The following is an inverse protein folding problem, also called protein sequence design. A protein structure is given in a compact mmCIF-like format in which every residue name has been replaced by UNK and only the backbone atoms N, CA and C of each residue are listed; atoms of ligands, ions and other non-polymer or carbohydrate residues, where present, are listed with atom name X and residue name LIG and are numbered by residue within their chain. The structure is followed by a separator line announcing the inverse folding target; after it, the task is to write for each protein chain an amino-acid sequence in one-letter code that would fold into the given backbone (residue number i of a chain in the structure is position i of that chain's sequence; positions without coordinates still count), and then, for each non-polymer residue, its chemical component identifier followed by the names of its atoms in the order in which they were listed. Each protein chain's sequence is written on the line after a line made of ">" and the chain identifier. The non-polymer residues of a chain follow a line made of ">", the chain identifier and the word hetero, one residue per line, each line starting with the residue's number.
data_IF_151289290517
#
_entry.id   IF_151289290517
#
_cell.length_a   1.000
_cell.length_b   1.000
_cell.length_c   1.000
_cell.angle_alpha   90.00
_cell.angle_beta   90.00
_cell.angle_gamma   90.00
#
_symmetry.space_group_name_H-M   'P 1'
#
loop_
_entity.id
_entity.type
_entity.pdbx_description
1 polymer ?
#
# COMPACT_ATOMS: atom_id res chain seq x y z
N UNK A 1 22.19 -6.51 6.02
CA UNK A 1 21.28 -6.38 5.72
C UNK A 1 20.67 -5.18 5.98
N UNK A 2 20.73 -4.69 7.42
CA UNK A 2 20.01 -3.76 7.60
C UNK A 2 20.10 -2.38 7.14
N UNK A 3 21.35 -2.80 6.15
CA UNK A 3 22.26 -1.00 5.72
C UNK A 3 21.43 -0.95 4.15
N UNK A 4 20.92 -1.65 3.85
CA UNK A 4 20.47 -1.87 2.05
C UNK A 4 18.84 -1.08 2.07
N UNK A 5 18.15 -1.44 3.22
CA UNK A 5 16.77 -0.97 3.52
C UNK A 5 16.68 0.45 3.56
N UNK A 6 17.70 0.63 4.82
CA UNK A 6 18.01 2.51 5.20
C UNK A 6 18.42 2.86 4.04
N UNK A 7 19.19 2.44 3.13
CA UNK A 7 19.48 3.28 1.67
C UNK A 7 18.33 3.58 0.87
N UNK A 8 17.92 1.89 0.69
CA UNK A 8 16.34 2.34 0.07
C UNK A 8 15.14 3.55 0.32
N UNK A 9 15.14 3.35 1.77
CA UNK A 9 14.28 4.13 2.36
C UNK A 9 14.77 5.75 2.31
N UNK A 10 16.35 5.53 2.05
CA UNK A 10 16.94 7.46 1.66
C UNK A 10 16.57 7.77 0.77
N UNK A 11 17.05 6.95 -0.79
CA UNK A 11 16.77 7.14 -1.93
C UNK A 11 14.54 7.42 -2.33
N UNK A 12 14.38 6.61 -2.05
CA UNK A 12 12.75 7.14 -2.22
C UNK A 12 12.25 8.35 -1.18
N UNK A 13 13.13 8.84 -0.20
CA UNK A 13 12.68 10.10 0.56
C UNK A 13 13.55 11.50 -0.64
N UNK A 14 14.57 10.81 -1.10
CA UNK A 14 14.82 11.91 -2.37
C UNK A 14 13.91 11.94 -3.70
N UNK A 15 13.26 11.02 -4.10
CA UNK A 15 12.50 10.82 -4.92
C UNK A 15 11.13 11.56 -5.03
N UNK A 16 10.82 11.57 -3.22
CA UNK A 16 9.60 11.82 -3.18
C UNK A 16 9.53 13.58 -3.08
N UNK A 17 10.89 13.98 -2.79
CA UNK A 17 11.38 15.45 -2.50
C UNK A 17 11.16 15.80 -3.78
N UNK A 18 11.84 15.48 -4.67
CA UNK A 18 11.74 15.51 -6.19
C UNK A 18 10.78 16.02 -6.72
N UNK A 19 9.37 15.25 -6.52
CA UNK A 19 8.43 15.57 -6.93
C UNK A 19 8.04 17.16 -6.55
N UNK A 20 8.27 18.26 -6.96
CA UNK A 20 7.76 18.97 -6.93
C UNK A 20 6.45 19.55 -7.42
N UNK A 21 5.49 20.40 -6.28
CA UNK A 21 3.72 20.02 -6.23
C UNK A 21 2.88 20.25 -7.10
N UNK A 22 3.88 21.09 -8.30
CA UNK A 22 3.34 21.67 -9.92
C UNK A 22 2.90 21.21 -10.46
N UNK A 23 3.41 19.97 -11.25
CA UNK A 23 3.38 18.91 -12.23
C UNK A 23 2.02 17.91 -12.12
N UNK A 24 1.45 17.76 -10.91
CA UNK A 24 -0.19 17.15 -10.27
C UNK A 24 -1.03 17.80 -10.88
N UNK A 25 -1.54 19.54 -11.04
CA UNK A 25 -2.37 20.20 -11.66
C UNK A 25 -2.74 20.39 -12.74
N UNK A 26 -1.82 20.83 -13.50
CA UNK A 26 -1.71 20.65 -14.97
C UNK A 26 -1.97 20.24 -16.23
N UNK A 27 -2.62 18.95 -15.80
CA UNK A 27 -3.29 17.98 -16.84
C UNK A 27 -4.62 17.78 -17.04
N UNK A 28 -5.48 18.64 -16.10
CA UNK A 28 -6.91 18.96 -16.17
C UNK A 28 -7.51 19.64 -16.75
N UNK A 29 -7.51 20.16 -17.97
CA UNK A 29 -7.79 21.10 -18.74
C UNK A 29 -9.61 20.84 -18.18
N UNK A 30 -10.39 22.30 -17.93
CA UNK A 30 -11.98 22.06 -17.49
C UNK A 30 -12.39 21.51 -19.25
N UNK A 31 -13.56 20.89 -19.27
CA UNK A 31 -14.95 20.95 -19.85
C UNK A 31 -15.53 21.39 -19.49
N UNK A 32 -16.82 22.17 -19.88
CA UNK A 32 -17.04 23.72 -20.11
C UNK A 32 -18.32 23.05 -19.75
N UNK A 33 -19.17 24.64 -18.70
CA UNK A 33 -20.01 24.09 -17.91
C UNK A 33 -21.66 24.34 -18.66
N UNK A 34 -22.87 23.74 -17.35
CA UNK A 34 -24.35 24.01 -17.96
C UNK A 34 -24.48 24.29 -16.40
N UNK A 35 -25.16 25.78 -16.26
CA UNK A 35 -25.46 26.27 -15.01
C UNK A 35 -27.07 26.05 -14.47
N UNK A 36 -27.36 25.11 -13.68
CA UNK A 36 -28.61 25.98 -12.57
C UNK A 36 -28.53 26.28 -11.31
N UNK A 37 -28.60 27.49 -11.02
CA UNK A 37 -28.85 28.06 -9.29
C UNK A 37 -30.41 28.54 -9.18
N UNK A 38 -31.15 28.68 -8.15
CA UNK A 38 -30.80 28.77 -6.47
C UNK A 38 -32.03 28.36 -5.85
N UNK A 39 -32.05 27.35 -4.48
CA UNK A 39 -32.58 28.19 -3.40
C UNK A 39 -31.98 28.34 -2.31
N UNK A 40 -32.26 29.05 -1.27
CA UNK A 40 -31.92 29.62 -0.26
C UNK A 40 -32.59 29.31 1.36
N UNK A 41 -31.44 28.93 2.38
CA UNK A 41 -32.05 29.55 3.33
C UNK A 41 -31.13 29.37 4.63
N UNK A 42 -30.50 30.31 5.47
CA UNK A 42 -29.99 30.52 5.93
C UNK A 42 -30.23 29.87 7.44
N UNK A 43 -29.54 29.30 8.67
CA UNK A 43 -29.78 29.94 9.95
C UNK A 43 -27.97 29.94 10.62
N UNK A 44 -27.42 31.43 11.04
CA UNK A 44 -26.50 31.88 11.71
C UNK A 44 -26.93 31.14 13.38
N UNK A 45 -25.74 30.78 14.14
CA UNK A 45 -25.26 31.18 15.77
C UNK A 45 -24.05 31.29 15.98
N UNK A 46 -22.94 31.95 16.21
CA UNK A 46 -21.78 32.30 16.67
C UNK A 46 -21.50 31.48 18.25
N UNK A 47 -20.16 31.22 18.59
CA UNK A 47 -19.30 30.72 19.23
C UNK A 47 -17.75 30.67 19.34
N UNK A 48 -17.16 31.14 19.30
CA UNK A 48 -15.85 32.15 20.08
C UNK A 48 -14.92 30.51 19.63
N UNK A 49 -13.89 30.78 19.22
CA UNK A 49 -12.50 29.75 19.08
C UNK A 49 -12.03 29.75 21.09
N UNK A 50 -12.08 28.28 20.96
CA UNK A 50 -10.77 28.23 22.46
C UNK A 50 -9.22 28.52 21.58
N UNK A 51 -8.44 28.70 22.70
CA UNK A 51 -7.05 29.05 22.39
C UNK A 51 -5.88 28.15 22.16
N UNK A 52 -4.97 27.56 21.39
CA UNK A 52 -4.33 26.25 21.41
C UNK A 52 -3.71 25.61 22.57
N UNK A 53 -3.84 24.87 23.05
CA UNK A 53 -2.73 23.19 23.43
C UNK A 53 -2.02 22.86 22.83
N UNK A 54 -0.85 23.12 22.44
CA UNK A 54 0.79 22.64 23.20
C UNK A 54 0.60 21.13 23.35
N UNK A 55 1.29 20.64 22.49
CA UNK A 55 2.74 19.42 22.89
C UNK A 55 2.19 18.55 23.42
N UNK A 56 2.07 17.52 23.25
CA UNK A 56 2.44 16.04 23.79
C UNK A 56 3.38 14.84 22.74
N UNK A 57 4.57 15.20 22.97
CA UNK A 57 5.46 14.12 21.69
C UNK A 57 5.21 12.79 22.59
N UNK A 58 4.11 12.26 22.04
CA UNK A 58 3.97 10.36 22.50
C UNK A 58 5.73 10.03 22.34
N UNK A 59 6.42 9.88 23.02
CA UNK A 59 7.86 9.08 23.04
C UNK A 59 6.93 7.67 22.75
N UNK A 60 7.02 6.71 21.70
CA UNK A 60 6.34 5.42 21.45
C UNK A 60 8.50 4.89 21.86
N UNK A 61 8.02 4.13 23.43
CA UNK A 61 9.50 3.63 23.40
C UNK A 61 9.65 1.93 22.48
N UNK A 62 10.02 1.77 21.15
CA UNK A 62 10.51 1.02 21.20
C UNK A 62 11.66 0.09 22.00
N UNK A 63 11.40 -1.05 22.59
CA UNK A 63 12.22 -1.89 23.21
C UNK A 63 13.54 -1.93 21.93
N UNK A 64 14.62 -1.45 22.48
CA UNK A 64 16.24 -1.83 21.81
C UNK A 64 16.14 -3.28 21.52
N UNK A 65 16.35 -3.78 20.30
CA UNK A 65 16.69 -5.16 20.01
C UNK A 65 17.90 -5.67 20.43
N UNK A 66 17.64 -6.45 21.06
CA UNK A 66 18.75 -7.40 21.80
C UNK A 66 19.74 -7.86 20.52
N UNK A 67 20.92 -7.79 20.55
CA UNK A 67 21.95 -8.67 19.76
C UNK A 67 21.27 -10.06 19.74
N UNK A 68 21.26 -10.59 18.95
CA UNK A 68 21.03 -11.88 18.58
C UNK A 68 22.63 -12.34 18.18
N UNK A 69 22.79 -13.34 18.60
CA UNK A 69 24.35 -13.54 17.73
C UNK A 69 24.16 -14.70 16.48
N UNK A 70 24.76 -15.24 15.54
CA UNK A 70 24.44 -15.61 14.65
C UNK A 70 25.00 -17.02 15.30
N UNK A 71 24.10 -18.47 15.52
CA UNK A 71 25.30 -19.40 15.09
C UNK A 71 24.99 -20.33 14.20
N UNK A 72 26.46 -20.37 13.66
CA UNK A 72 27.19 -20.99 12.44
C UNK A 72 26.36 -22.55 12.34
N UNK A 73 25.67 -22.51 10.85
CA UNK A 73 25.18 -23.29 10.57
C UNK A 73 25.81 -23.91 9.06
N UNK A 74 26.12 -24.72 8.61
CA UNK A 74 26.66 -25.55 7.69
C UNK A 74 26.00 -24.92 6.31
N UNK A 75 26.91 -24.61 5.31
CA UNK A 75 26.33 -24.20 3.76
C UNK A 75 25.71 -25.23 2.86
N UNK A 76 24.57 -26.40 3.39
CA UNK A 76 24.19 -27.41 2.21
C UNK A 76 22.12 -27.35 2.61
N UNK A 77 21.79 -26.40 2.01
CA UNK A 77 20.43 -25.96 1.94
C UNK A 77 19.77 -24.89 1.29
N UNK A 78 19.77 -24.67 0.64
CA UNK A 78 19.20 -23.42 -0.11
C UNK A 78 18.27 -23.63 -1.11
N UNK A 79 18.55 -24.23 -1.65
CA UNK A 79 17.16 -24.90 -2.88
C UNK A 79 16.14 -26.03 -2.33
N UNK A 80 16.20 -25.78 -1.09
CA UNK A 80 14.76 -26.75 -0.80
C UNK A 80 13.95 -25.51 0.10
N UNK A 81 14.35 -24.15 0.79
CA UNK A 81 13.66 -23.68 1.22
C UNK A 81 12.66 -22.84 0.25
N UNK A 82 13.16 -22.66 -1.12
CA UNK A 82 12.38 -21.54 -1.86
C UNK A 82 11.00 -22.12 -2.49
N UNK A 83 11.28 -23.21 -2.48
CA UNK A 83 9.68 -24.16 -3.08
C UNK A 83 8.39 -24.21 -1.69
N UNK A 84 9.18 -24.20 -0.46
CA UNK A 84 8.13 -24.57 -0.01
C UNK A 84 7.10 -23.65 0.41
N UNK A 85 8.53 -22.34 0.58
CA UNK A 85 7.39 -20.70 0.65
C UNK A 85 6.83 -20.55 -0.27
N UNK A 86 7.40 -20.70 -1.68
CA UNK A 86 6.03 -20.64 -2.70
C UNK A 86 4.89 -21.53 -2.28
N UNK A 87 5.02 -22.91 -2.50
CA UNK A 87 4.11 -23.42 -2.23
C UNK A 87 2.84 -23.03 -1.28
N UNK A 88 3.80 -22.52 0.01
CA UNK A 88 2.68 -22.04 1.25
C UNK A 88 2.03 -20.45 0.95
N UNK A 89 3.07 -20.05 0.39
CA UNK A 89 2.13 -18.46 -0.25
C UNK A 89 0.85 -18.78 -1.44
N UNK A 90 1.29 -19.59 -2.19
CA UNK A 90 0.08 -19.92 -3.24
C UNK A 90 -1.04 -20.89 -2.21
N UNK A 91 -0.95 -21.92 -1.41
CA UNK A 91 -1.75 -22.21 -0.73
C UNK A 91 -2.23 -21.28 0.01
N UNK A 92 -1.82 -19.97 0.75
CA UNK A 92 -2.57 -18.95 1.60
C UNK A 92 -3.46 -18.30 0.54
N UNK A 93 -2.82 -17.95 -0.87
CA UNK A 93 -3.39 -17.13 -1.83
C UNK A 93 -5.11 -18.08 -2.06
N UNK A 94 -5.06 -19.74 -2.60
CA UNK A 94 -6.06 -19.92 -2.25
C UNK A 94 -7.09 -19.78 -1.66
N UNK A 95 -6.54 -20.24 -0.20
CA UNK A 95 -7.64 -19.94 0.90
C UNK A 95 -8.06 -18.43 1.02
N UNK A 96 -7.14 -17.25 0.57
CA UNK A 96 -8.04 -16.21 0.29
C UNK A 96 -8.87 -15.55 -0.70
N UNK A 97 -8.72 -16.25 -2.17
CA UNK A 97 -9.35 -16.28 -3.22
C UNK A 97 -11.22 -16.64 -2.49
N UNK A 98 -10.90 -17.64 -2.10
CA UNK A 98 -12.25 -18.36 -1.50
C UNK A 98 -12.89 -17.84 0.09
N UNK A 99 -11.91 -16.84 0.62
CA UNK A 99 -12.43 -16.21 1.93
C UNK A 99 -13.64 -15.90 2.05
N UNK A 100 -14.96 -16.02 2.55
CA UNK A 100 -16.05 -15.24 3.20
C UNK A 100 -16.28 -14.97 4.43
N UNK A 101 -15.40 -14.77 5.12
CA UNK A 101 -15.28 -14.43 6.83
C UNK A 101 -15.57 -12.73 6.94
N UNK A 102 -16.22 -12.14 6.23
CA UNK A 102 -16.64 -10.43 6.15
C UNK A 102 -17.40 -10.30 5.04
N UNK A 103 -17.80 -9.06 5.56
CA UNK A 103 -19.04 -9.14 4.27
C UNK A 103 -18.31 -8.90 2.74
N UNK A 104 -17.47 -7.91 2.61
CA UNK A 104 -16.52 -7.81 1.41
C UNK A 104 -16.12 -8.92 0.45
N UNK A 105 -16.54 -9.93 1.03
CA UNK A 105 -15.84 -11.01 0.36
C UNK A 105 -17.42 -11.92 0.02
N UNK A 106 -18.45 -11.54 -0.11
CA UNK A 106 -19.87 -11.49 -0.41
C UNK A 106 -19.57 -10.52 -2.15
N UNK A 107 -19.20 -9.25 -1.99
CA UNK A 107 -19.33 -8.39 -3.25
C UNK A 107 -18.18 -7.82 -3.97
N UNK A 108 -17.08 -8.71 -4.04
CA UNK A 108 -16.00 -8.41 -4.52
C UNK A 108 -16.30 -9.02 -6.09
N UNK A 109 -15.21 -8.77 -7.01
CA UNK A 109 -15.22 -9.76 -8.11
C UNK A 109 -14.19 -10.37 -7.55
N UNK A 110 -12.85 -9.90 -7.75
CA UNK A 110 -11.84 -10.73 -7.20
C UNK A 110 -10.96 -10.85 -5.93
N UNK A 111 -10.76 -11.70 -4.98
CA UNK A 111 -9.74 -11.51 -3.83
C UNK A 111 -8.26 -10.99 -4.64
N UNK A 112 -7.57 -10.00 -4.05
CA UNK A 112 -6.05 -9.52 -3.95
C UNK A 112 -5.15 -10.07 -3.11
N UNK A 113 -4.65 -11.32 -3.16
CA UNK A 113 -3.90 -12.04 -1.44
C UNK A 113 -2.57 -11.39 -2.08
N UNK A 114 -1.85 -10.83 -3.00
CA UNK A 114 -0.45 -9.84 -2.94
C UNK A 114 0.00 -10.74 -4.10
N UNK A 115 1.56 -9.97 -4.31
CA UNK A 115 2.27 -10.98 -5.95
C UNK A 115 3.42 -10.46 -5.64
N UNK A 116 4.48 -11.01 -5.61
CA UNK A 116 5.80 -10.59 -5.87
C UNK A 116 6.76 -11.79 -5.52
N UNK A 117 7.99 -11.32 -4.98
CA UNK A 117 9.40 -12.61 -4.48
C UNK A 117 8.71 -12.65 -3.13
N UNK A 118 8.79 -14.04 -2.91
CA UNK A 118 8.59 -14.59 -1.73
C UNK A 118 9.90 -14.32 -0.92
N UNK A 119 10.83 -14.31 -1.14
CA UNK A 119 11.80 -13.81 -0.73
C UNK A 119 12.60 -12.50 -0.63
N UNK A 120 11.17 -11.36 -0.99
CA UNK A 120 11.59 -10.07 -0.98
C UNK A 120 12.43 -9.95 0.16
N UNK A 121 13.24 -8.80 0.12
CA UNK A 121 14.00 -8.10 1.55
C UNK A 121 12.98 -6.92 1.60
N UNK A 122 12.18 -6.53 0.52
CA UNK A 122 11.56 -5.37 0.38
C UNK A 122 9.66 -5.37 0.65
N UNK A 123 8.69 -5.48 1.53
CA UNK A 123 6.97 -5.71 1.04
C UNK A 123 6.32 -4.31 1.16
N UNK A 124 5.67 -4.09 0.26
CA UNK A 124 4.86 -3.23 -0.13
C UNK A 124 3.47 -3.24 1.22
N UNK A 125 2.99 -2.64 1.58
CA UNK A 125 1.62 -3.47 2.18
C UNK A 125 0.91 -1.62 1.90
N UNK A 126 -0.41 -2.10 1.52
CA UNK A 126 -1.67 -0.61 1.48
C UNK A 126 -2.67 -1.19 2.16
N UNK A 127 -3.83 -0.64 2.19
CA UNK A 127 -4.91 -0.17 3.03
C UNK A 127 -5.94 -1.60 2.41
N UNK A 128 -6.46 -1.34 1.07
CA UNK A 128 -7.04 -2.53 0.64
C UNK A 128 -6.87 -2.28 -0.85
N UNK A 129 -7.97 -2.97 -1.58
CA UNK A 129 -7.92 -3.23 -3.24
C UNK A 129 -8.39 -1.94 -3.69
N UNK A 130 -8.17 -1.30 -4.88
CA UNK A 130 -9.56 -0.57 -5.53
C UNK A 130 -10.11 -1.09 -6.73
N UNK A 131 -10.80 -0.64 -7.41
CA UNK A 131 -11.69 -0.75 -8.30
C UNK A 131 -10.84 -1.77 -9.52
N UNK A 132 -10.07 -1.14 -9.76
CA UNK A 132 -8.67 -1.95 -10.80
C UNK A 132 -8.36 -3.11 -10.39
N UNK A 133 -7.94 -2.87 -9.16
CA UNK A 133 -7.20 -4.47 -8.54
C UNK A 133 -8.33 -5.27 -8.12
N UNK A 134 -9.47 -5.01 -7.75
CA UNK A 134 -10.62 -6.11 -7.82
C UNK A 134 -10.98 -6.32 -9.10
N UNK A 135 -11.08 -5.61 -10.40
CA UNK A 135 -11.48 -6.24 -11.73
C UNK A 135 -10.50 -7.27 -12.09
N UNK A 136 -9.00 -7.10 -11.44
CA UNK A 136 -7.98 -7.49 -12.24
C UNK A 136 -7.43 -8.88 -11.25
N UNK A 137 -7.75 -8.74 -10.02
CA UNK A 137 -7.02 -9.64 -9.08
C UNK A 137 -5.95 -9.20 -8.82
N UNK A 138 -5.35 -8.33 -8.70
CA UNK A 138 -3.46 -7.93 -8.72
C UNK A 138 -3.38 -6.46 -8.03
N UNK A 139 -2.59 -6.76 -6.88
CA UNK A 139 -2.38 -5.20 -6.46
C UNK A 139 -1.78 -4.06 -7.01
N UNK A 140 -1.93 -2.84 -6.69
CA UNK A 140 -1.53 -1.59 -7.28
C UNK A 140 -1.65 -1.17 -8.65
N UNK A 141 -2.61 -1.63 -9.13
CA UNK A 141 -2.42 -2.36 -10.97
C UNK A 141 -3.01 -0.76 -11.63
N UNK A 142 -3.96 0.00 -10.98
CA UNK A 142 -4.69 1.24 -11.37
C UNK A 142 -2.98 2.44 -10.79
N UNK A 143 -3.75 3.79 -11.19
CA UNK A 143 -3.17 5.01 -10.85
C UNK A 143 -2.09 5.10 -9.92
N UNK A 144 -2.49 4.75 -8.25
CA UNK A 144 -1.42 4.68 -7.48
C UNK A 144 -0.62 3.70 -7.76
N UNK A 145 -0.37 2.59 -8.02
CA UNK A 145 0.41 1.29 -8.67
C UNK A 145 1.44 2.08 -9.30
N UNK A 146 1.04 2.82 -10.87
CA UNK A 146 1.88 3.38 -11.31
C UNK A 146 2.76 4.12 -10.23
N UNK A 147 2.36 4.80 -9.89
CA UNK A 147 3.32 5.67 -8.73
C UNK A 147 4.27 5.02 -7.89
N UNK A 148 3.66 3.83 -7.47
CA UNK A 148 4.39 3.11 -6.75
C UNK A 148 5.37 2.46 -7.45
N UNK A 149 5.43 1.67 -8.79
CA UNK A 149 5.99 1.15 -10.14
C UNK A 149 7.45 2.20 -9.98
N UNK A 150 7.09 3.36 -10.07
CA UNK A 150 7.89 4.93 -10.33
C UNK A 150 8.98 4.98 -9.22
N UNK A 151 8.02 4.56 -8.03
CA UNK A 151 8.95 4.86 -6.53
C UNK A 151 10.25 3.78 -6.55
N UNK A 152 9.21 2.04 -6.70
CA UNK A 152 9.93 0.68 -6.82
C UNK A 152 11.37 1.19 -7.59
N UNK A 153 11.45 1.84 -8.87
CA UNK A 153 12.51 2.03 -9.65
C UNK A 153 13.21 2.62 -9.01
N UNK A 154 12.61 4.00 -8.62
CA UNK A 154 13.32 5.12 -8.16
C UNK A 154 14.42 4.48 -6.65
N UNK A 155 14.36 3.53 -6.41
CA UNK A 155 15.18 2.37 -5.82
C UNK A 155 15.60 1.77 -6.24
N UNK A 156 15.76 1.51 -7.19
CA UNK A 156 17.20 0.49 -7.95
C UNK A 156 16.86 -0.50 -8.03
N UNK A 157 15.23 -1.29 -7.44
CA UNK A 157 14.43 -2.27 -7.63
C UNK A 157 13.74 -2.19 -8.57
N UNK A 158 13.30 -3.75 -9.06
CA UNK A 158 11.97 -3.93 -10.03
C UNK A 158 10.63 -4.29 -9.68
N UNK A 159 9.98 -4.28 -10.00
CA UNK A 159 8.53 -4.87 -9.21
C UNK A 159 8.34 -6.42 -8.42
N UNK A 160 9.24 -7.17 -9.83
CA UNK A 160 9.40 -8.81 -9.53
C UNK A 160 10.05 -8.88 -8.33
N UNK A 161 11.14 -8.02 -7.76
CA UNK A 161 12.11 -8.24 -6.66
C UNK A 161 11.88 -8.25 -5.19
N UNK A 162 10.43 -7.46 -5.10
CA UNK A 162 9.25 -6.93 -4.14
C UNK A 162 8.51 -8.21 -4.11
N UNK A 163 7.42 -7.88 -2.45
CA UNK A 163 6.38 -8.24 -2.32
C UNK A 163 5.35 -7.24 -2.46
N UNK A 164 4.18 -7.48 -2.65
CA UNK A 164 3.41 -6.36 -3.10
C UNK A 164 1.87 -7.12 -2.40
N UNK A 165 1.25 -6.22 -1.24
CA UNK A 165 -0.19 -6.80 -0.68
C UNK A 165 -0.96 -5.83 -0.32
N UNK A 166 -2.01 -6.00 0.40
CA UNK A 166 -3.08 -4.94 0.93
C UNK A 166 -3.40 -5.50 2.25
N UNK A 167 -3.54 -4.77 3.61
CA UNK A 167 -4.16 -5.16 5.03
C UNK A 167 -5.37 -5.82 4.71
N UNK A 168 -6.42 -5.53 3.89
CA UNK A 168 -7.84 -6.01 3.40
C UNK A 168 -7.32 -6.40 1.77
N UNK A 169 -7.83 -7.73 1.41
CA UNK A 169 -7.92 -8.64 0.43
C UNK A 169 -8.73 -8.46 -0.34
N UNK A 170 -10.18 -7.26 -0.48
CA UNK A 170 -11.13 -7.47 -0.73
C UNK A 170 -11.43 -6.11 -0.71
N UNK A 171 -12.21 -5.45 -2.08
CA UNK A 171 -12.88 -4.25 -2.45
C UNK A 171 -14.36 -4.42 -2.16
N UNK A 172 -14.90 -3.41 -1.46
CA UNK A 172 -15.93 -2.98 -1.18
C UNK A 172 -16.81 -2.67 -2.69
N UNK A 173 -17.15 -4.03 -3.40
CA UNK A 173 -17.96 -3.55 -4.43
C UNK A 173 -19.12 -3.02 -4.17
N UNK A 174 -19.82 -1.81 -4.30
CA UNK A 174 -21.19 -0.81 -4.56
C UNK A 174 -21.76 -0.92 -5.90
N UNK A 175 -20.99 -0.63 -6.89
CA UNK A 175 -21.90 -0.79 -8.24
C UNK A 175 -22.33 -1.89 -9.25
N UNK A 176 -23.62 -2.04 -8.78
CA UNK A 176 -24.10 -3.09 -10.28
C UNK A 176 -24.03 -2.35 -11.42
N UNK A 177 -23.59 -3.29 -12.15
CA UNK A 177 -23.73 -3.28 -13.61
C UNK A 177 -25.23 -2.70 -14.57
#
# INVERSE_FOLDING_TARGET
>A
MGHQVRDLARELKRFLAAQDEDEFLLTAAPSRAAAVAPAASSKTVPGSLPPMAQDSTLEVDFPRAAAVQPAATSQEDLTVKKADKTRSLDELAQVIKSCTRCPLGATRLNAVPGEGNVNADVMFVGEGPGFDEDRQGRPFVGRAGQLLDKMIAAMGLAREQVFIANIAKCHPMTDPL
#
